data_IF_317982930568
#
_entry.id   IF_317982930568
#
_cell.length_a   1.000
_cell.length_b   1.000
_cell.length_c   1.000
_cell.angle_alpha   90.00
_cell.angle_beta   90.00
_cell.angle_gamma   90.00
#
_symmetry.space_group_name_H-M   'P 1'
#
loop_
_entity.id
_entity.type
_entity.pdbx_description
1 polymer ?
#
# COMPACT_ATOMS: atom_id res chain seq x y z
N UNK A 1 -20.09 60.04 -22.88
CA UNK A 1 -19.43 59.62 -21.69
C UNK A 1 -20.43 58.57 -21.39
N UNK A 2 -21.93 58.89 -21.45
CA UNK A 2 -23.07 57.79 -20.56
C UNK A 2 -23.07 56.67 -21.40
N UNK A 3 -23.18 56.46 -22.80
CA UNK A 3 -23.43 55.09 -23.40
C UNK A 3 -22.25 54.41 -23.06
N UNK A 4 -20.66 54.77 -22.90
CA UNK A 4 -19.58 53.98 -22.29
C UNK A 4 -19.94 53.59 -20.78
N UNK A 5 -20.60 54.22 -20.23
CA UNK A 5 -20.64 53.89 -18.48
C UNK A 5 -21.59 52.93 -18.25
N UNK A 6 -22.96 52.73 -19.26
CA UNK A 6 -24.03 51.54 -19.23
C UNK A 6 -23.16 50.17 -20.10
N UNK A 7 -22.42 50.49 -21.08
CA UNK A 7 -22.02 49.22 -21.25
C UNK A 7 -20.86 48.58 -20.60
N UNK A 8 -19.97 49.75 -19.56
CA UNK A 8 -18.94 49.03 -18.54
C UNK A 8 -20.30 48.37 -17.04
N UNK A 9 -21.14 48.73 -17.48
CA UNK A 9 -21.87 48.02 -15.87
C UNK A 9 -22.58 46.60 -16.60
N UNK A 10 -23.11 46.72 -17.64
CA UNK A 10 -23.69 45.39 -18.14
C UNK A 10 -22.34 44.48 -18.03
N UNK A 11 -21.10 44.69 -18.48
CA UNK A 11 -19.82 43.91 -18.36
C UNK A 11 -19.87 43.79 -17.53
N UNK A 12 -19.68 44.58 -16.03
CA UNK A 12 -19.45 44.13 -14.75
C UNK A 12 -20.57 43.22 -14.43
N UNK A 13 -21.54 43.36 -14.23
CA UNK A 13 -23.21 42.19 -14.17
C UNK A 13 -22.76 41.47 -14.84
N UNK A 14 -22.55 40.91 -16.15
CA UNK A 14 -22.17 39.66 -16.85
C UNK A 14 -20.62 38.94 -15.76
N UNK A 15 -19.77 39.30 -16.16
CA UNK A 15 -18.28 38.91 -15.11
C UNK A 15 -18.84 38.89 -13.80
N UNK A 16 -19.73 39.41 -13.19
CA UNK A 16 -19.76 38.97 -11.87
C UNK A 16 -20.87 37.57 -12.03
N UNK A 17 -21.54 37.22 -12.51
CA UNK A 17 -22.58 36.03 -12.80
C UNK A 17 -21.15 34.90 -13.43
N UNK A 18 -20.78 35.40 -14.43
CA UNK A 18 -19.77 34.27 -14.69
C UNK A 18 -18.95 34.13 -13.39
N UNK A 19 -17.83 34.30 -12.86
CA UNK A 19 -17.52 34.69 -11.35
C UNK A 19 -18.54 33.71 -10.42
N UNK A 20 -19.48 34.22 -10.37
CA UNK A 20 -20.23 33.31 -9.48
C UNK A 20 -20.57 31.60 -9.71
N UNK A 21 -20.70 31.60 -11.03
CA UNK A 21 -21.01 30.20 -12.16
C UNK A 21 -19.65 29.85 -11.33
N UNK A 22 -18.81 29.93 -11.69
CA UNK A 22 -17.53 29.69 -11.40
C UNK A 22 -16.81 29.19 -9.73
N UNK A 23 -17.35 29.52 -9.24
CA UNK A 23 -17.40 29.37 -7.55
C UNK A 23 -17.86 28.52 -7.25
N UNK A 24 -19.43 28.28 -7.74
CA UNK A 24 -20.22 27.00 -7.46
C UNK A 24 -19.49 25.98 -7.60
N UNK A 25 -18.76 26.06 -9.45
CA UNK A 25 -18.00 24.25 -9.97
C UNK A 25 -17.21 24.68 -8.84
N UNK A 26 -15.75 25.54 -8.31
CA UNK A 26 -14.80 25.11 -7.58
C UNK A 26 -15.80 24.51 -6.40
N UNK A 27 -16.48 24.54 -5.62
CA UNK A 27 -17.07 24.34 -4.40
C UNK A 27 -17.66 22.52 -5.41
N UNK A 28 -18.33 22.60 -6.06
CA UNK A 28 -18.66 21.09 -6.32
C UNK A 28 -17.64 20.10 -7.08
N UNK A 29 -16.35 20.97 -7.32
CA UNK A 29 -14.81 19.74 -7.52
C UNK A 29 -14.13 19.50 -6.42
N UNK A 30 -14.58 20.54 -5.45
CA UNK A 30 -13.96 20.48 -4.00
C UNK A 30 -14.80 19.20 -3.47
N UNK A 31 -16.15 19.03 -3.21
CA UNK A 31 -16.76 18.10 -2.66
C UNK A 31 -16.25 16.99 -3.68
N UNK A 32 -16.15 17.28 -4.80
CA UNK A 32 -15.51 15.82 -5.48
C UNK A 32 -14.60 15.04 -4.77
N UNK A 33 -13.49 15.76 -5.17
CA UNK A 33 -12.31 15.51 -4.53
C UNK A 33 -12.02 14.90 -3.29
N UNK A 34 -12.68 15.59 -2.03
CA UNK A 34 -12.74 14.92 -0.85
C UNK A 34 -13.74 13.89 -0.67
N UNK A 35 -14.76 13.62 -1.43
CA UNK A 35 -15.62 12.25 -1.73
C UNK A 35 -14.39 11.00 -2.01
N UNK A 36 -13.55 11.36 -3.24
CA UNK A 36 -12.84 10.57 -3.75
C UNK A 36 -12.08 10.21 -2.56
N UNK A 37 -11.24 11.04 -1.73
CA UNK A 37 -10.37 11.10 -0.80
C UNK A 37 -11.15 9.82 0.01
N UNK A 38 -12.07 9.97 0.83
CA UNK A 38 -12.94 9.18 1.92
C UNK A 38 -13.31 8.02 1.45
N UNK A 39 -14.19 7.81 0.14
CA UNK A 39 -14.66 6.66 0.00
C UNK A 39 -13.55 5.43 -0.74
N UNK A 40 -12.72 6.34 -1.66
CA UNK A 40 -11.65 5.17 -1.84
C UNK A 40 -10.60 5.72 -1.85
N UNK A 41 -9.42 6.48 -1.02
CA UNK A 41 -7.96 6.79 -0.66
C UNK A 41 -7.60 6.26 0.66
N UNK A 42 -8.69 6.44 1.21
CA UNK A 42 -8.58 6.36 2.60
C UNK A 42 -9.32 4.65 2.80
N UNK A 43 -9.68 4.56 2.38
CA UNK A 43 -10.07 2.80 2.27
C UNK A 43 -8.68 1.90 1.46
N UNK A 44 -8.64 2.14 1.00
CA UNK A 44 -7.25 1.19 0.10
C UNK A 44 -6.30 1.33 1.23
N UNK A 45 -5.89 2.70 1.78
CA UNK A 45 -4.57 2.36 2.92
C UNK A 45 -4.62 2.20 3.80
N UNK A 46 -6.39 1.94 4.58
CA UNK A 46 -6.59 0.64 5.82
C UNK A 46 -6.70 -0.74 5.23
N UNK A 47 -6.83 -0.63 4.15
CA UNK A 47 -6.82 -2.24 3.82
C UNK A 47 -5.51 -2.92 3.71
N UNK A 48 -4.94 -2.21 3.23
CA UNK A 48 -3.28 -1.95 2.88
C UNK A 48 -2.52 -2.62 4.27
N UNK A 49 -3.07 -1.77 5.24
CA UNK A 49 -2.74 -1.66 6.99
C UNK A 49 -2.75 -3.05 6.78
N UNK A 50 -4.05 -3.63 6.86
CA UNK A 50 -4.71 -4.89 7.26
C UNK A 50 -3.93 -6.11 6.07
N UNK A 51 -3.69 -5.77 5.15
CA UNK A 51 -2.57 -6.88 4.48
C UNK A 51 -1.82 -7.03 5.11
N UNK A 52 -1.14 -5.86 5.58
CA UNK A 52 0.63 -6.44 5.93
C UNK A 52 0.72 -7.09 7.47
N UNK A 53 -0.49 -6.87 8.31
CA UNK A 53 -1.14 -7.43 9.29
C UNK A 53 -1.12 -8.95 8.75
N UNK A 54 -1.71 -9.41 8.22
CA UNK A 54 -1.76 -10.60 7.80
C UNK A 54 -1.04 -11.15 7.19
N UNK A 55 -0.64 -10.93 6.10
CA UNK A 55 1.01 -11.54 5.97
C UNK A 55 1.44 -11.83 6.81
N UNK A 56 2.11 -10.59 7.35
CA UNK A 56 3.00 -10.44 8.63
C UNK A 56 2.42 -11.87 9.56
N UNK A 57 1.18 -11.92 9.58
CA UNK A 57 0.69 -12.82 10.64
C UNK A 57 1.02 -14.30 9.67
N UNK A 58 0.54 -15.02 8.91
CA UNK A 58 0.91 -15.80 8.02
C UNK A 58 2.19 -16.07 7.64
N UNK A 59 3.23 -15.40 7.65
CA UNK A 59 4.05 -15.79 7.77
C UNK A 59 5.06 -16.00 9.49
N UNK A 60 4.66 -15.15 10.50
CA UNK A 60 4.79 -15.52 11.78
C UNK A 60 4.16 -17.22 12.35
N UNK A 61 3.12 -17.51 11.56
CA UNK A 61 2.63 -18.73 12.14
C UNK A 61 3.45 -19.50 10.90
N UNK A 62 3.73 -19.43 9.74
CA UNK A 62 4.27 -20.64 8.82
C UNK A 62 5.77 -21.16 9.65
N UNK A 63 6.21 -19.94 10.01
CA UNK A 63 7.96 -19.84 10.85
C UNK A 63 7.86 -20.71 11.75
N UNK A 64 6.83 -20.50 12.51
CA UNK A 64 6.80 -21.15 14.11
C UNK A 64 6.34 -22.43 14.27
N UNK A 65 5.15 -22.52 13.08
CA UNK A 65 4.61 -24.33 13.18
C UNK A 65 5.07 -24.76 11.85
N UNK A 66 5.62 -24.41 11.38
CA UNK A 66 6.31 -25.26 10.01
C UNK A 66 7.84 -25.45 9.93
N UNK A 67 7.71 -24.14 9.40
CA UNK A 67 9.37 -24.32 8.81
C UNK A 67 10.36 -24.39 10.16
N UNK A 68 10.35 -23.68 11.55
CA UNK A 68 11.26 -24.09 12.43
C UNK A 68 10.92 -25.69 12.80
N UNK A 69 10.06 -26.20 12.69
CA UNK A 69 10.10 -27.87 13.07
C UNK A 69 10.66 -28.64 11.91
N UNK A 70 10.20 -28.19 10.98
CA UNK A 70 11.13 -28.88 9.37
C UNK A 70 12.77 -28.58 9.74
N UNK A 71 13.26 -27.78 9.73
CA UNK A 71 14.45 -26.96 9.68
C UNK A 71 15.25 -27.86 10.74
N UNK A 72 14.80 -27.85 12.07
CA UNK A 72 15.44 -28.29 12.87
C UNK A 72 15.17 -30.06 12.57
N UNK A 73 13.98 -30.10 12.47
CA UNK A 73 14.43 -32.15 11.79
C UNK A 73 15.39 -32.32 10.75
N UNK A 74 15.53 -31.36 9.54
CA UNK A 74 16.48 -31.51 8.51
C UNK A 74 17.89 -31.40 9.37
N UNK A 75 18.23 -30.31 10.21
CA UNK A 75 19.72 -30.05 10.71
C UNK A 75 20.38 -31.44 12.01
N UNK A 76 19.06 -32.12 12.31
CA UNK A 76 19.84 -32.83 13.25
C UNK A 76 19.83 -34.24 12.56
N UNK A 77 18.99 -34.34 11.78
CA UNK A 77 19.32 -35.47 11.03
C UNK A 77 20.60 -35.19 9.95
N UNK A 78 21.02 -34.48 9.53
CA UNK A 78 22.24 -33.62 8.68
C UNK A 78 23.42 -33.67 9.62
N UNK A 79 23.34 -33.24 10.76
CA UNK A 79 24.30 -33.40 11.96
C UNK A 79 24.60 -34.84 12.35
N UNK A 80 23.31 -35.86 12.11
CA UNK A 80 23.78 -37.13 12.52
C UNK A 80 24.42 -37.81 11.82
N UNK A 81 24.00 -37.26 10.41
CA UNK A 81 24.73 -38.05 9.29
C UNK A 81 26.55 -37.95 8.87
N UNK A 82 26.67 -36.39 9.48
CA UNK A 82 27.63 -36.12 9.27
C UNK A 82 28.74 -36.87 10.35
N UNK A 83 28.19 -36.54 11.54
CA UNK A 83 28.71 -37.07 12.88
C UNK A 83 29.25 -38.80 12.34
N UNK A 84 28.28 -39.50 11.97
CA UNK A 84 28.73 -41.03 12.04
C UNK A 84 29.14 -40.72 10.58
N UNK A 85 29.55 -39.85 9.36
CA UNK A 85 30.18 -39.93 8.60
C UNK A 85 32.00 -39.94 9.36
N UNK A 86 31.56 -38.67 10.04
CA UNK A 86 33.44 -38.54 10.32
C UNK A 86 33.58 -39.65 11.43
N UNK A 87 33.15 -40.57 12.51
CA UNK A 87 33.37 -41.39 13.01
C UNK A 87 33.18 -42.75 12.36
N UNK A 88 32.94 -42.89 11.37
CA UNK A 88 32.79 -44.33 10.84
C UNK A 88 33.37 -44.34 9.46
N UNK A 89 33.42 -42.94 8.61
CA UNK A 89 33.83 -42.85 7.46
C UNK A 89 35.33 -42.10 7.56
N UNK A 90 36.35 -42.71 8.55
CA UNK A 90 37.74 -42.58 8.66
C UNK A 90 38.29 -43.80 7.48
N UNK A 91 37.99 -43.14 6.44
CA UNK A 91 39.68 -43.33 5.47
C UNK A 91 39.17 -44.64 4.20
N UNK A 92 37.91 -44.32 2.79
CA UNK A 92 38.31 -44.94 2.07
C UNK A 92 38.75 -43.88 0.61
N UNK A 93 40.35 -43.28 0.18
CA UNK A 93 40.49 -43.07 -1.00
C UNK A 93 41.86 -43.00 -1.06
N UNK A 94 42.45 -44.12 -1.13
CA UNK A 94 43.80 -44.37 -1.90
C UNK A 94 43.62 -44.85 -3.23
N UNK A 95 43.82 -43.29 -3.89
CA UNK A 95 45.41 -43.40 -5.06
C UNK A 95 44.81 -41.59 -5.27
#
# INVERSE_FOLDING_TARGET
MATARDIAIILLALESIIIGITLIVLVVQVIRLVKLLREEVIPIVRSTQETVGTVRGTATFMSDHLVQPVVKVSSYTAGARQAINTLFGGRNSRK
#
